data_IF_982402742944
#
_entry.id   IF_982402742944
#
_cell.length_a   1.000
_cell.length_b   1.000
_cell.length_c   1.000
_cell.angle_alpha   90.00
_cell.angle_beta   90.00
_cell.angle_gamma   90.00
#
_symmetry.space_group_name_H-M   'P 1'
#
loop_
_entity.id
_entity.type
_entity.pdbx_description
1 polymer ?
#
# COMPACT_ATOMS: atom_id res chain seq x y z
N UNK A 1 11.39 18.27 9.90
CA UNK A 1 10.46 17.57 8.56
C UNK A 1 11.27 17.11 7.30
N UNK A 2 12.17 18.46 7.13
CA UNK A 2 13.27 18.48 6.06
C UNK A 2 14.60 17.47 6.07
N UNK A 3 15.03 17.67 7.40
CA UNK A 3 16.28 16.18 7.35
C UNK A 3 16.43 15.40 7.70
N UNK A 4 15.10 14.43 8.13
CA UNK A 4 14.43 13.60 7.84
C UNK A 4 14.59 12.74 6.30
N UNK A 5 13.82 13.41 5.71
CA UNK A 5 13.19 13.13 4.69
C UNK A 5 14.14 12.78 3.52
N UNK A 6 15.45 14.15 3.49
CA UNK A 6 16.69 14.20 3.08
C UNK A 6 17.44 12.87 3.66
N UNK A 7 17.63 12.46 4.86
CA UNK A 7 18.55 11.59 5.67
C UNK A 7 17.88 10.01 4.55
N UNK A 8 16.47 10.04 4.73
CA UNK A 8 15.80 8.71 3.82
C UNK A 8 16.00 8.51 2.37
N UNK A 9 16.21 9.61 2.10
CA UNK A 9 17.03 9.70 0.20
C UNK A 9 17.81 9.43 -0.08
N UNK A 10 18.76 9.51 0.97
CA UNK A 10 20.32 9.43 0.83
C UNK A 10 20.88 7.75 0.73
N UNK A 11 20.18 7.28 1.88
CA UNK A 11 19.93 5.94 2.01
C UNK A 11 19.22 5.46 1.12
N UNK A 12 18.51 5.56 0.41
CA UNK A 12 17.80 4.47 -0.58
C UNK A 12 18.47 4.93 -2.01
N UNK A 13 19.45 5.90 -2.10
CA UNK A 13 20.44 6.33 -3.49
C UNK A 13 21.64 5.27 -2.95
N UNK A 14 21.87 4.48 -1.94
CA UNK A 14 23.23 3.85 -1.21
C UNK A 14 22.90 2.03 -1.78
N UNK A 15 21.45 1.91 -1.51
CA UNK A 15 20.86 0.63 -1.98
C UNK A 15 20.47 0.62 -3.19
N UNK A 16 21.49 0.08 -4.03
CA UNK A 16 21.14 0.53 -5.74
C UNK A 16 20.92 -1.23 -5.92
N UNK A 17 21.35 -2.18 -5.47
CA UNK A 17 20.90 -3.49 -6.05
C UNK A 17 19.35 -4.41 -5.85
N UNK A 18 18.52 -3.84 -5.92
CA UNK A 18 17.31 -3.99 -5.81
C UNK A 18 16.18 -3.12 -5.32
N UNK A 19 15.21 -3.00 -5.80
CA UNK A 19 14.20 -1.61 -5.38
C UNK A 19 13.09 -2.82 -5.15
N UNK A 20 12.46 -2.50 -4.10
CA UNK A 20 11.29 -3.55 -3.93
C UNK A 20 10.22 -2.49 -4.88
N UNK A 21 9.52 -3.64 -5.80
CA UNK A 21 8.44 -3.14 -6.20
C UNK A 21 6.98 -2.38 -5.79
N UNK A 22 6.46 -1.79 -5.37
CA UNK A 22 5.41 -0.89 -4.78
C UNK A 22 4.43 -0.80 -5.40
N UNK A 23 2.82 -1.40 -5.24
CA UNK A 23 2.10 -0.85 -5.29
C UNK A 23 1.20 0.18 -4.50
N UNK A 24 0.60 1.12 -4.81
CA UNK A 24 -0.39 1.89 -4.42
C UNK A 24 -2.13 1.24 -5.40
N UNK A 25 -2.69 0.52 -4.83
CA UNK A 25 -4.19 0.02 -4.94
C UNK A 25 -5.39 0.55 -4.18
N UNK A 26 -6.92 0.31 -4.48
CA UNK A 26 -8.00 0.64 -3.73
C UNK A 26 -8.40 -0.77 -4.42
N UNK A 27 -9.40 -1.00 -3.37
CA UNK A 27 -10.79 -1.40 -3.69
C UNK A 27 -12.37 -0.82 -3.53
N UNK A 28 -13.19 -0.65 -4.60
CA UNK A 28 -14.21 -0.21 -4.78
C UNK A 28 -15.04 -0.79 -5.99
N UNK A 29 -16.58 -1.50 -4.88
CA UNK A 29 -17.44 -1.82 -5.64
C UNK A 29 -17.08 -3.29 -6.58
N UNK A 30 -16.31 -4.50 -5.96
CA UNK A 30 -15.78 -5.35 -7.28
C UNK A 30 -14.65 -5.23 -7.72
N UNK A 31 -14.21 -4.13 -7.87
CA UNK A 31 -13.07 -3.52 -8.15
C UNK A 31 -11.60 -3.37 -8.02
N UNK A 32 -10.78 -3.93 -8.15
CA UNK A 32 -9.38 -3.03 -7.28
C UNK A 32 -8.90 -2.48 -8.61
N UNK A 33 -8.09 -1.23 -8.26
CA UNK A 33 -7.61 0.12 -9.05
C UNK A 33 -6.16 0.41 -8.96
N UNK A 34 -4.99 -0.08 -9.37
CA UNK A 34 -3.97 0.66 -9.27
C UNK A 34 -3.66 2.54 -9.74
N UNK A 35 -3.04 3.04 -8.52
CA UNK A 35 -2.95 4.61 -8.84
C UNK A 35 -2.26 4.96 -9.83
N UNK A 36 -2.47 5.81 -10.52
CA UNK A 36 -1.45 6.63 -11.61
C UNK A 36 -1.47 7.83 -11.47
N UNK A 37 -1.56 8.53 -9.63
CA UNK A 37 -1.28 10.17 -9.87
C UNK A 37 0.34 10.20 -9.77
N UNK A 38 0.83 10.74 -10.45
CA UNK A 38 2.05 11.39 -10.72
C UNK A 38 2.73 11.47 -9.26
N UNK A 39 1.65 12.21 -8.13
CA UNK A 39 2.89 12.43 -7.05
C UNK A 39 2.55 11.08 -5.81
N UNK A 40 1.97 10.24 -5.93
CA UNK A 40 2.31 8.93 -5.37
C UNK A 40 3.44 7.95 -5.96
N UNK A 41 3.54 7.77 -7.33
CA UNK A 41 4.09 7.49 -7.94
C UNK A 41 5.55 8.29 -7.39
N UNK A 42 5.62 9.02 -7.91
CA UNK A 42 7.07 10.03 -7.32
C UNK A 42 7.28 9.71 -5.84
N UNK A 43 6.41 9.76 -4.65
CA UNK A 43 6.76 8.95 -3.31
C UNK A 43 7.58 7.55 -3.42
N UNK A 44 7.02 6.82 -4.56
CA UNK A 44 7.90 5.52 -4.80
C UNK A 44 9.25 5.68 -5.44
N UNK A 45 9.52 6.28 -6.22
CA UNK A 45 10.62 6.84 -6.62
C UNK A 45 11.77 7.50 -5.61
N UNK A 46 10.91 8.42 -4.87
CA UNK A 46 11.68 9.08 -4.08
C UNK A 46 12.10 8.65 -2.73
N UNK A 47 11.51 7.43 -2.53
CA UNK A 47 11.78 6.72 -1.07
C UNK A 47 12.53 5.01 -1.80
N UNK A 48 12.89 5.19 -2.83
CA UNK A 48 14.01 4.05 -3.52
C UNK A 48 13.35 3.17 -4.33
N UNK A 49 11.93 2.96 -3.84
CA UNK A 49 11.08 1.77 -4.53
C UNK A 49 11.19 1.68 -6.39
N UNK A 50 10.40 1.16 -6.48
CA UNK A 50 10.11 1.00 -8.19
C UNK A 50 8.19 0.69 -8.35
N UNK A 51 7.91 1.49 -8.96
CA UNK A 51 6.78 1.59 -9.28
C UNK A 51 5.93 0.30 -9.54
N UNK A 52 4.92 -0.06 -9.77
CA UNK A 52 4.19 -1.59 -10.91
C UNK A 52 4.60 -0.81 -12.31
N UNK A 53 4.89 -1.75 -13.11
CA UNK A 53 5.28 -1.56 -14.36
C UNK A 53 4.40 -1.11 -15.46
N UNK A 54 4.46 -0.23 -16.08
CA UNK A 54 3.52 0.72 -17.05
C UNK A 54 3.12 -0.51 -18.11
N UNK A 55 3.52 -1.57 -17.91
CA UNK A 55 2.86 -3.20 -18.83
C UNK A 55 1.55 -3.15 -18.04
N UNK A 56 1.20 -3.28 -17.63
CA UNK A 56 -0.40 -3.00 -17.08
C UNK A 56 -1.35 -2.55 -18.13
N UNK A 57 -1.69 -3.33 -18.75
CA UNK A 57 -2.45 -2.60 -20.02
C UNK A 57 -3.82 -2.29 -19.06
N UNK A 58 -4.17 -2.90 -17.96
CA UNK A 58 -5.20 -2.09 -17.18
C UNK A 58 -4.96 -1.22 -15.76
N UNK A 59 -6.01 -0.14 -15.65
CA UNK A 59 -6.04 0.62 -14.42
C UNK A 59 -6.52 -0.50 -13.17
N UNK A 60 -7.53 -0.63 -13.68
CA UNK A 60 -8.92 -1.31 -12.82
C UNK A 60 -8.88 -3.11 -12.98
N UNK A 61 -9.16 -3.83 -12.53
CA UNK A 61 -9.63 -5.41 -12.40
C UNK A 61 -10.83 -5.52 -11.80
N UNK A 62 -11.79 -6.46 -12.35
CA UNK A 62 -12.66 -6.49 -11.60
C UNK A 62 -12.67 -8.50 -11.06
N UNK A 63 -13.04 -8.21 -9.99
CA UNK A 63 -12.46 -9.55 -9.26
C UNK A 63 -13.86 -10.61 -9.83
N UNK A 64 -14.98 -9.98 -10.41
CA UNK A 64 -15.98 -11.47 -10.77
C UNK A 64 -15.84 -11.80 -12.20
N UNK A 65 -14.64 -11.15 -13.04
CA UNK A 65 -13.97 -11.06 -14.21
C UNK A 65 -13.03 -12.43 -13.80
N UNK A 66 -13.01 -13.33 -14.70
CA UNK A 66 -11.53 -14.68 -13.96
C UNK A 66 -10.45 -14.37 -14.93
N UNK A 67 -10.57 -13.70 -16.02
CA UNK A 67 -9.40 -13.29 -16.50
C UNK A 67 -8.88 -11.70 -16.21
N UNK A 68 -9.46 -11.20 -15.75
CA UNK A 68 -9.17 -10.04 -14.86
C UNK A 68 -8.67 -10.20 -13.68
N UNK A 69 -9.50 -11.50 -12.64
CA UNK A 69 -8.78 -11.59 -11.49
C UNK A 69 -7.16 -12.32 -12.10
N UNK A 70 -6.66 -13.20 -12.47
CA UNK A 70 -6.02 -13.81 -12.91
C UNK A 70 -5.04 -12.96 -13.71
N UNK A 71 -5.34 -12.01 -13.94
CA UNK A 71 -4.02 -10.90 -14.78
C UNK A 71 -3.74 -9.74 -12.85
N UNK A 72 -4.71 -9.55 -12.14
CA UNK A 72 -4.15 -8.62 -11.28
C UNK A 72 -3.60 -9.95 -10.07
N UNK A 73 -3.89 -11.22 -9.69
CA UNK A 73 -2.85 -12.08 -9.05
C UNK A 73 -1.42 -12.04 -9.74
N UNK A 74 -1.18 -12.07 -11.24
CA UNK A 74 -0.07 -12.19 -11.43
C UNK A 74 0.77 -10.85 -11.32
N UNK A 75 -0.38 -9.79 -11.26
CA UNK A 75 0.64 -8.43 -10.52
C UNK A 75 1.20 -8.67 -9.40
N UNK A 76 0.13 -8.95 -8.51
CA UNK A 76 0.21 -8.95 -6.41
C UNK A 76 1.71 -9.67 -6.61
N UNK A 77 1.99 -10.97 -7.02
CA UNK A 77 3.03 -11.96 -7.08
C UNK A 77 4.64 -11.02 -7.34
N UNK A 78 4.21 -10.18 -8.46
CA UNK A 78 5.44 -9.21 -8.55
C UNK A 78 5.84 -8.07 -7.86
N UNK A 79 4.82 -7.67 -6.28
CA UNK A 79 4.54 -7.02 -5.35
C UNK A 79 5.47 -7.07 -4.63
N UNK A 80 6.24 -6.08 -3.61
CA UNK A 80 6.55 -7.04 -2.67
C UNK A 80 6.38 -5.67 -1.58
N UNK A 81 5.56 -4.74 -1.62
CA UNK A 81 4.90 -3.79 -1.14
C UNK A 81 3.68 -3.13 -0.99
N UNK A 82 2.72 -3.35 -0.69
CA UNK A 82 1.27 -2.73 -1.34
C UNK A 82 1.06 -1.47 0.16
N UNK A 83 0.50 -0.57 -0.64
CA UNK A 83 -0.36 0.74 -0.46
C UNK A 83 -1.51 0.70 -0.45
N UNK A 84 -2.31 0.46 0.34
CA UNK A 84 -3.63 0.04 0.32
C UNK A 84 -4.53 1.40 0.87
N UNK A 85 -4.97 1.98 -0.60
CA UNK A 85 -5.99 2.96 -0.42
C UNK A 85 -7.52 2.33 -0.35
N UNK A 86 -7.65 1.76 0.36
CA UNK A 86 -9.22 1.32 0.27
C UNK A 86 -10.24 2.18 0.79
N UNK A 87 -11.08 2.94 0.41
CA UNK A 87 -11.83 3.35 1.49
C UNK A 87 -12.85 2.92 2.40
N UNK A 88 -12.95 2.71 3.81
CA UNK A 88 -13.91 1.77 4.87
C UNK A 88 -14.44 3.10 5.49
N UNK A 89 -15.62 3.39 5.41
CA UNK A 89 -16.65 3.61 6.38
C UNK A 89 -16.00 3.42 7.99
N UNK A 90 -15.96 2.29 8.05
CA UNK A 90 -15.36 1.67 9.66
C UNK A 90 -14.49 1.03 9.41
N UNK A 91 -12.90 1.90 9.90
CA UNK A 91 -11.74 1.06 9.81
C UNK A 91 -11.46 0.01 10.69
N UNK A 92 -12.24 -0.84 11.84
CA UNK A 92 -12.37 -1.37 12.94
C UNK A 92 -12.63 -3.19 11.92
N UNK A 93 -13.39 -2.78 10.73
CA UNK A 93 -13.94 -3.65 10.28
C UNK A 93 -13.24 -4.53 8.83
N UNK A 94 -12.39 -3.27 8.65
CA UNK A 94 -11.22 -3.85 7.23
C UNK A 94 -9.91 -4.14 7.71
N UNK A 95 -9.77 -5.52 8.25
CA UNK A 95 -8.30 -6.27 8.44
C UNK A 95 -8.25 -7.07 7.49
N UNK A 96 -6.77 -7.12 7.92
CA UNK A 96 -5.96 -8.27 6.92
C UNK A 96 -6.74 -9.29 6.62
N UNK A 97 -7.97 -10.11 7.44
CA UNK A 97 -8.59 -10.93 6.67
C UNK A 97 -10.04 -10.21 5.95
N UNK A 98 -10.21 -9.43 5.96
CA UNK A 98 -11.04 -8.56 4.87
C UNK A 98 -10.22 -8.47 3.68
N UNK A 99 -9.39 -7.73 3.94
CA UNK A 99 -8.26 -7.50 2.36
C UNK A 99 -7.94 -8.95 1.64
N UNK A 100 -7.26 -10.22 2.26
CA UNK A 100 -7.19 -11.38 1.41
C UNK A 100 -8.70 -11.78 1.22
N UNK A 101 -9.45 -11.86 2.17
CA UNK A 101 -10.68 -11.70 1.06
C UNK A 101 -11.52 -11.50 -0.22
N UNK A 102 -11.09 -10.16 0.09
CA UNK A 102 -11.28 -8.92 -1.24
C UNK A 102 -10.17 -9.10 -2.40
N UNK A 103 -9.00 -9.53 -2.27
CA UNK A 103 -8.09 -9.87 -3.10
C UNK A 103 -8.50 -11.01 -3.65
N UNK A 104 -9.21 -11.99 -3.20
CA UNK A 104 -10.09 -13.39 -3.39
C UNK A 104 -8.75 -14.28 -3.83
N UNK A 105 -7.63 -14.83 -3.58
CA UNK A 105 -7.04 -15.15 -4.12
C UNK A 105 -6.44 -16.58 -2.97
N UNK A 106 -6.64 -17.74 -3.49
CA UNK A 106 -6.87 -19.28 -2.85
C UNK A 106 -5.18 -19.13 -2.32
N UNK A 107 -3.86 -19.17 -3.08
CA UNK A 107 -2.71 -19.75 -2.95
C UNK A 107 -2.00 -18.21 -2.79
N UNK A 108 -1.63 -18.07 -1.78
CA UNK A 108 -1.42 -16.94 -1.25
C UNK A 108 0.82 -16.81 -1.18
N UNK A 109 1.09 -18.29 -1.64
CA UNK A 109 2.69 -18.21 -1.64
C UNK A 109 3.43 -17.64 -2.33
N UNK A 110 3.07 -17.18 -3.63
CA UNK A 110 3.49 -16.00 -4.06
C UNK A 110 3.72 -14.23 -3.66
N UNK A 111 2.92 -14.23 -2.68
CA UNK A 111 2.92 -13.30 -1.86
C UNK A 111 3.78 -12.42 -1.06
N UNK A 112 4.54 -12.08 -1.66
CA UNK A 112 5.83 -11.76 -0.77
C UNK A 112 5.75 -10.45 0.35
N UNK A 113 4.81 -9.93 0.12
CA UNK A 113 4.21 -8.92 1.13
C UNK A 113 4.09 -9.25 2.08
N UNK A 114 3.41 -10.52 2.29
CA UNK A 114 2.43 -11.13 3.51
C UNK A 114 3.46 -11.59 4.45
N UNK A 115 4.66 -12.43 3.82
CA UNK A 115 5.99 -13.17 4.58
C UNK A 115 6.53 -12.00 4.97
N UNK A 116 6.53 -10.76 4.25
CA UNK A 116 7.84 -9.63 4.39
C UNK A 116 6.43 -8.62 5.77
N UNK A 117 5.79 -8.81 5.71
CA UNK A 117 4.39 -7.62 6.81
C UNK A 117 4.60 -6.61 5.99
N UNK A 118 4.49 -6.29 4.49
CA UNK A 118 5.10 -5.27 4.06
C UNK A 118 3.49 -4.73 3.03
N UNK A 119 2.68 -4.67 3.85
CA UNK A 119 1.04 -3.83 3.58
C UNK A 119 0.83 -2.67 4.79
N UNK A 120 0.75 -1.68 3.75
CA UNK A 120 0.28 -0.16 4.48
C UNK A 120 -0.73 0.31 3.87
N UNK A 121 -2.07 0.74 5.36
CA UNK A 121 -3.11 1.35 4.91
C UNK A 121 -2.93 3.04 4.51
N UNK A 122 -3.12 3.35 3.73
CA UNK A 122 -3.27 4.92 3.31
C UNK A 122 -4.44 5.03 3.57
N UNK A 123 -5.18 4.98 5.09
CA UNK A 123 -6.93 5.56 5.15
C UNK A 123 -6.02 6.96 6.22
N UNK A 124 -7.12 7.79 5.04
CA UNK A 124 -7.10 9.26 5.88
C UNK A 124 -8.30 9.42 6.67
N UNK A 125 -7.23 9.25 7.81
CA UNK A 125 -8.35 9.38 9.16
C UNK A 125 -9.59 9.83 9.43
N UNK A 126 -10.85 8.73 9.34
CA UNK A 126 -11.78 9.19 9.95
C UNK A 126 -11.62 10.06 11.70
N UNK A 127 -11.64 11.37 11.39
CA UNK A 127 -11.83 11.90 13.48
C UNK A 127 -13.18 11.68 13.23
N UNK A 128 -13.68 10.85 14.46
CA UNK A 128 -15.01 11.10 14.79
C UNK A 128 -15.17 11.89 16.20
N UNK A 129 -14.38 13.25 15.80
CA UNK A 129 -14.93 14.43 16.65
C UNK A 129 -14.63 15.69 16.24
N UNK A 130 -15.50 16.46 16.57
CA UNK A 130 -15.35 17.96 16.51
C UNK A 130 -14.84 18.72 16.51
N UNK A 131 -13.30 18.13 15.99
CA UNK A 131 -12.11 18.93 15.81
C UNK A 131 -12.00 18.68 14.44
N UNK A 132 -11.04 19.86 13.79
CA UNK A 132 -10.38 20.15 12.70
C UNK A 132 -8.98 19.55 12.71
N UNK A 133 -8.76 18.82 12.51
CA UNK A 133 -7.08 18.04 12.60
C UNK A 133 -6.97 18.34 11.19
N UNK A 134 -5.73 19.48 11.11
CA UNK A 134 -5.37 19.86 9.32
C UNK A 134 -4.94 18.61 8.60
N UNK A 135 -4.90 18.40 7.32
CA UNK A 135 -4.34 18.16 6.69
C UNK A 135 -3.28 17.26 6.78
N UNK A 136 -2.77 16.42 6.40
CA UNK A 136 -1.14 15.47 6.45
C UNK A 136 -0.90 15.22 7.75
N UNK A 137 -1.45 14.87 8.90
CA UNK A 137 -0.37 14.63 10.52
C UNK A 137 -0.07 13.07 10.01
N UNK A 138 0.60 12.10 9.01
CA UNK A 138 0.84 11.01 9.11
C UNK A 138 2.51 11.64 8.29
N UNK A 139 3.08 12.47 9.42
CA UNK A 139 4.75 12.23 9.21
C UNK A 139 4.85 11.94 10.33
N UNK A 140 5.90 11.03 10.27
CA UNK A 140 6.85 10.17 10.85
C UNK A 140 6.39 10.19 12.31
N UNK A 141 6.41 9.88 13.19
CA UNK A 141 6.33 10.14 14.75
C UNK A 141 7.67 9.90 15.17
N UNK A 142 8.53 10.13 14.95
CA UNK A 142 9.69 10.28 15.37
C UNK A 142 9.58 10.55 17.29
N UNK A 143 9.42 9.93 17.88
CA UNK A 143 9.41 9.88 19.60
C UNK A 143 9.15 8.01 19.93
N UNK A 144 10.55 8.04 20.44
CA UNK A 144 10.53 6.71 20.80
C UNK A 144 10.07 6.62 22.31
N UNK A 145 8.40 6.12 22.72
CA UNK A 145 8.41 5.46 23.40
C UNK A 145 7.95 3.56 23.44
N UNK A 146 8.27 3.05 24.10
CA UNK A 146 8.02 1.35 24.34
C UNK A 146 6.71 1.27 24.80
N UNK A 147 5.86 1.11 23.90
CA UNK A 147 4.48 0.11 24.53
C UNK A 147 4.03 -0.51 23.35
N UNK A 148 4.06 -1.80 23.89
CA UNK A 148 3.98 -2.77 23.62
C UNK A 148 2.48 -2.78 22.33
N UNK A 149 2.82 -2.92 21.06
CA UNK A 149 1.65 -3.38 19.80
C UNK A 149 1.52 -4.96 19.92
N UNK A 150 0.54 -5.18 20.57
CA UNK A 150 0.07 -6.77 20.51
C UNK A 150 -0.29 -6.76 19.29
N UNK A 151 0.04 -7.62 18.60
CA UNK A 151 -0.36 -8.92 17.29
C UNK A 151 -1.17 -9.16 17.61
N UNK A 152 -2.40 -9.33 17.01
CA UNK A 152 -2.84 -11.24 16.91
C UNK A 152 -2.99 -11.08 15.19
#
# INVERSE_FOLDING_TARGET
MKENYMCLKNMATTRKTFKPIVAWMGYSDGMWSFTKDAYKLKYVEDAGGENVDDSINKITYNVSNPDDLDAFHGILCTVEVIIDETFTIDPTVYNMSTFLELINIQDQSCLSFLSTQSIWRFDKRFLNSTTLDWLDGAMSQTGIERHHIHIY
#
